data_IF_924167609415
#
_entry.id   IF_924167609415
#
_cell.length_a   1.000
_cell.length_b   1.000
_cell.length_c   1.000
_cell.angle_alpha   90.00
_cell.angle_beta   90.00
_cell.angle_gamma   90.00
#
_symmetry.space_group_name_H-M   'P 1'
#
loop_
_entity.id
_entity.type
_entity.pdbx_description
1 polymer ?
#
# COMPACT_ATOMS: atom_id res chain seq x y z
N UNK A 1 -30.94 24.39 14.01
CA UNK A 1 -31.87 23.07 14.13
C UNK A 1 -31.06 22.54 12.74
N UNK A 2 -29.63 21.66 12.95
CA UNK A 2 -28.89 21.15 12.26
C UNK A 2 -29.61 19.73 11.92
N UNK A 3 -29.93 19.54 10.52
CA UNK A 3 -30.63 18.55 9.95
C UNK A 3 -30.08 16.97 10.54
N UNK A 4 -30.47 16.05 10.77
CA UNK A 4 -30.01 15.03 11.14
C UNK A 4 -29.53 14.07 10.09
N UNK A 5 -28.46 13.95 9.78
CA UNK A 5 -28.53 13.13 8.30
C UNK A 5 -28.38 11.86 8.96
N UNK A 6 -28.99 11.41 8.18
CA UNK A 6 -28.66 9.30 8.25
C UNK A 6 -27.78 9.52 7.71
N UNK A 7 -26.54 8.75 8.75
CA UNK A 7 -25.61 8.29 8.26
C UNK A 7 -25.82 6.88 7.08
N UNK A 8 -25.23 7.05 6.04
CA UNK A 8 -25.25 5.86 5.24
C UNK A 8 -23.96 5.45 4.40
N UNK A 9 -24.27 4.23 4.38
CA UNK A 9 -22.80 3.23 3.67
C UNK A 9 -22.76 4.25 2.52
N UNK A 10 -21.95 4.72 2.16
CA UNK A 10 -21.35 4.81 0.43
C UNK A 10 -22.10 3.73 -0.19
N UNK A 11 -22.71 4.53 -1.42
CA UNK A 11 -23.21 2.88 -2.43
C UNK A 11 -22.41 2.45 -3.03
N UNK A 12 -21.97 1.46 -3.83
CA UNK A 12 -20.50 0.50 -4.47
C UNK A 12 -20.50 1.25 -5.52
N UNK A 13 -21.05 2.38 -5.87
CA UNK A 13 -20.54 2.77 -7.12
C UNK A 13 -20.15 4.38 -6.12
N UNK A 14 -20.36 5.17 -5.26
CA UNK A 14 -19.57 6.25 -5.03
C UNK A 14 -18.52 6.00 -4.10
N UNK A 15 -18.07 4.81 -3.97
CA UNK A 15 -16.93 4.42 -3.76
C UNK A 15 -15.46 3.90 -4.88
N UNK A 16 -16.33 3.32 -6.13
CA UNK A 16 -15.62 3.07 -7.15
C UNK A 16 -15.61 4.53 -8.05
N UNK A 17 -15.94 5.47 -7.70
CA UNK A 17 -15.92 6.83 -8.36
C UNK A 17 -14.74 7.60 -7.42
N UNK A 18 -15.00 7.09 -6.11
CA UNK A 18 -13.41 7.68 -5.41
C UNK A 18 -12.52 6.90 -5.77
N UNK A 19 -12.01 5.99 -5.66
CA UNK A 19 -11.34 4.93 -6.34
C UNK A 19 -10.58 5.22 -8.05
N UNK A 20 -11.82 5.28 -8.55
CA UNK A 20 -11.66 5.88 -9.76
C UNK A 20 -10.77 6.73 -10.41
N UNK A 21 -11.55 7.82 -9.44
CA UNK A 21 -11.08 9.32 -9.06
C UNK A 21 -9.49 9.65 -8.75
N UNK A 22 -9.08 8.73 -8.01
CA UNK A 22 -7.74 8.61 -7.55
C UNK A 22 -6.65 7.93 -8.54
N UNK A 23 -7.23 7.26 -9.16
CA UNK A 23 -6.35 6.36 -10.24
C UNK A 23 -6.31 7.03 -11.16
N UNK A 24 -7.15 8.28 -11.83
CA UNK A 24 -6.97 8.99 -12.92
C UNK A 24 -6.45 10.05 -12.43
N UNK A 25 -6.24 10.59 -11.37
CA UNK A 25 -5.33 11.41 -11.09
C UNK A 25 -3.55 11.67 -10.82
N UNK A 26 -3.58 10.09 -10.23
CA UNK A 26 -2.18 9.71 -10.04
C UNK A 26 -1.72 9.56 -11.87
N UNK A 27 -2.79 8.65 -12.74
CA UNK A 27 -2.16 8.28 -14.01
C UNK A 27 -1.70 9.59 -14.70
N UNK A 28 -2.99 10.94 -14.66
CA UNK A 28 -2.63 11.97 -15.11
C UNK A 28 -1.55 12.83 -14.90
N UNK A 29 -1.34 12.58 -13.43
CA UNK A 29 -0.23 13.48 -13.13
C UNK A 29 1.04 13.00 -13.37
N UNK A 30 1.46 11.72 -13.56
CA UNK A 30 2.65 10.95 -13.77
C UNK A 30 2.86 11.10 -15.43
N UNK A 31 1.94 11.03 -16.27
CA UNK A 31 1.78 10.71 -17.72
C UNK A 31 1.85 12.17 -17.83
N UNK A 32 1.03 13.12 -17.49
CA UNK A 32 0.61 14.16 -18.63
C UNK A 32 1.52 15.47 -17.66
N UNK A 33 1.80 15.16 -16.45
CA UNK A 33 2.59 16.52 -15.72
C UNK A 33 4.15 16.08 -15.34
N UNK A 34 4.51 14.99 -15.19
CA UNK A 34 5.96 14.63 -14.55
C UNK A 34 6.33 14.93 -13.20
N UNK A 35 4.81 15.10 -12.45
CA UNK A 35 5.02 15.55 -11.19
C UNK A 35 4.99 14.35 -10.14
N UNK A 36 5.42 14.48 -8.85
CA UNK A 36 5.36 13.64 -7.87
C UNK A 36 4.27 13.53 -7.22
N UNK A 37 4.35 11.81 -6.75
CA UNK A 37 2.71 11.37 -6.29
C UNK A 37 2.26 11.86 -5.32
N UNK A 38 2.77 13.39 -4.70
CA UNK A 38 1.93 13.64 -3.50
C UNK A 38 1.00 14.53 -3.48
N UNK A 39 0.91 15.63 -4.66
CA UNK A 39 -0.02 16.48 -5.39
C UNK A 39 -1.45 15.55 -5.86
N UNK A 40 -1.19 14.45 -6.72
CA UNK A 40 -2.37 13.71 -6.80
C UNK A 40 -3.02 12.63 -5.87
N UNK A 41 -2.50 12.18 -4.75
CA UNK A 41 -2.84 12.29 -3.88
C UNK A 41 -3.75 12.86 -2.98
N UNK A 42 -3.16 14.19 -1.97
CA UNK A 42 -3.78 15.19 -2.05
C UNK A 42 -5.41 15.60 -2.47
N UNK A 43 -5.37 15.52 -3.92
CA UNK A 43 -6.48 15.40 -4.71
C UNK A 43 -7.34 14.52 -4.61
N UNK A 44 -6.85 13.26 -4.29
CA UNK A 44 -7.88 12.13 -4.47
C UNK A 44 -7.99 12.12 -3.20
N UNK A 45 -7.46 12.66 -1.80
CA UNK A 45 -7.77 12.56 -0.54
C UNK A 45 -9.70 14.15 -0.68
N UNK A 46 -9.01 15.13 -1.52
CA UNK A 46 -10.20 15.75 -1.13
C UNK A 46 -11.41 15.35 -1.47
N UNK A 47 -11.65 14.30 -3.01
CA UNK A 47 -12.43 14.00 -3.42
C UNK A 47 -13.33 12.61 -2.58
N UNK A 48 -12.31 12.27 -1.95
CA UNK A 48 -12.73 10.89 -1.23
C UNK A 48 -13.71 11.55 0.25
N UNK A 49 -12.99 13.03 0.71
CA UNK A 49 -13.62 13.50 1.74
C UNK A 49 -14.99 14.17 1.37
N UNK A 50 -15.37 14.87 0.13
CA UNK A 50 -16.33 15.03 -0.40
C UNK A 50 -17.41 14.03 -0.75
N UNK A 51 -17.09 12.79 -1.18
CA UNK A 51 -17.83 11.60 -1.32
C UNK A 51 -18.25 11.57 0.49
N UNK A 52 -17.31 11.24 1.14
CA UNK A 52 -17.58 11.08 2.67
C UNK A 52 -18.86 11.66 3.01
N UNK A 53 -18.40 13.28 2.76
CA UNK A 53 -19.50 14.40 3.11
C UNK A 53 -20.83 14.36 2.71
N UNK A 54 -20.87 13.73 1.78
CA UNK A 54 -22.15 13.40 0.69
C UNK A 54 -22.94 12.15 0.89
N UNK A 55 -22.40 11.36 1.53
CA UNK A 55 -22.32 9.89 2.35
C UNK A 55 -23.13 9.76 3.90
N UNK A 56 -23.47 11.59 4.37
CA UNK A 56 -23.58 11.99 5.83
C UNK A 56 -22.90 11.95 6.93
N UNK A 57 -21.24 11.39 6.89
CA UNK A 57 -20.23 11.78 7.86
C UNK A 57 -19.83 12.79 7.99
N UNK A 58 -19.56 13.61 9.39
CA UNK A 58 -19.41 14.56 9.45
C UNK A 58 -18.10 14.48 9.32
N UNK A 59 -17.54 15.70 9.61
CA UNK A 59 -15.85 16.13 8.87
C UNK A 59 -15.16 15.58 9.98
N UNK A 60 -16.11 15.66 11.90
CA UNK A 60 -14.82 14.75 12.72
C UNK A 60 -14.57 13.24 12.42
N UNK A 61 -15.40 12.96 11.95
CA UNK A 61 -15.62 11.06 11.72
C UNK A 61 -14.70 10.80 10.31
N UNK A 62 -14.34 11.60 9.68
CA UNK A 62 -13.38 11.90 8.34
C UNK A 62 -12.20 12.06 8.92
N UNK A 63 -12.12 12.65 9.56
CA UNK A 63 -10.64 12.93 10.33
C UNK A 63 -10.08 12.34 11.72
N UNK A 64 -10.89 11.65 12.17
CA UNK A 64 -11.30 10.13 13.19
C UNK A 64 -10.73 8.65 12.10
N UNK A 65 -11.34 9.04 11.06
CA UNK A 65 -11.04 7.82 9.98
C UNK A 65 -9.25 8.16 9.23
N UNK A 66 -9.24 9.69 8.91
CA UNK A 66 -8.00 9.85 8.46
C UNK A 66 -6.75 9.23 9.73
N UNK A 67 -6.84 9.69 10.78
CA UNK A 67 -5.78 9.31 12.20
C UNK A 67 -5.83 7.69 12.35
N UNK A 68 -7.12 7.28 12.21
CA UNK A 68 -6.80 5.79 12.28
C UNK A 68 -5.88 5.01 11.55
N UNK A 69 -6.14 5.45 9.89
CA UNK A 69 -5.44 5.24 8.44
C UNK A 69 -4.21 5.22 8.99
N UNK A 70 -3.82 6.15 9.56
CA UNK A 70 -2.56 6.82 9.72
C UNK A 70 -1.52 6.26 10.65
N UNK A 71 -2.25 5.77 11.74
CA UNK A 71 -1.88 4.98 13.09
C UNK A 71 -1.41 3.41 12.64
N UNK A 72 -2.40 3.02 11.55
CA UNK A 72 -2.71 1.31 10.97
C UNK A 72 -1.26 1.35 10.27
N UNK A 73 -1.12 2.25 9.49
CA UNK A 73 0.06 2.40 8.46
C UNK A 73 1.47 2.89 8.86
N UNK A 74 1.94 3.21 10.35
CA UNK A 74 2.42 3.79 10.82
C UNK A 74 3.37 1.91 11.50
N UNK A 75 2.73 1.60 12.27
CA UNK A 75 3.17 -0.41 12.11
C UNK A 75 3.65 -0.88 10.97
N UNK A 76 3.25 -0.74 9.96
CA UNK A 76 3.74 -1.26 8.96
C UNK A 76 5.49 -0.54 8.74
N UNK A 77 5.62 0.70 8.96
CA UNK A 77 6.51 1.55 8.42
C UNK A 77 7.46 1.33 9.44
N UNK A 78 7.44 0.84 10.81
CA UNK A 78 8.04 0.24 11.68
C UNK A 78 8.66 -1.16 11.31
N UNK A 79 7.96 -2.21 10.97
CA UNK A 79 8.41 -3.58 10.33
C UNK A 79 9.20 -3.28 9.36
N UNK A 80 8.69 -2.39 8.50
CA UNK A 80 9.56 -2.40 7.16
C UNK A 80 11.04 -1.54 7.49
N UNK A 81 10.99 -0.56 8.45
CA UNK A 81 12.22 -0.03 8.99
C UNK A 81 13.49 -1.35 9.28
N UNK A 82 13.34 -2.05 10.25
CA UNK A 82 13.34 -2.95 11.15
C UNK A 82 14.17 -4.42 9.65
N UNK A 83 13.48 -4.10 9.24
CA UNK A 83 13.43 -5.32 7.91
C UNK A 83 14.50 -4.30 6.87
N UNK A 84 14.25 -3.38 6.98
CA UNK A 84 15.73 -2.66 6.12
C UNK A 84 17.07 -2.54 6.35
N UNK A 85 17.37 -3.18 8.33
CA UNK A 85 18.35 -2.46 8.67
C UNK A 85 18.85 -4.10 8.57
N UNK A 86 17.87 -5.11 8.68
CA UNK A 86 18.42 -6.53 9.04
C UNK A 86 19.15 -7.00 7.70
N UNK A 87 18.64 -6.64 6.22
CA UNK A 87 19.02 -6.64 4.79
C UNK A 87 20.38 -5.80 4.62
N UNK A 88 20.55 -4.53 5.35
CA UNK A 88 21.55 -4.31 5.06
C UNK A 88 22.75 -4.82 6.37
N UNK A 89 22.27 -5.24 7.26
CA UNK A 89 23.88 -6.39 7.77
C UNK A 89 23.97 -7.05 7.01
N UNK A 90 22.73 -7.97 6.84
CA UNK A 90 22.83 -9.32 6.02
C UNK A 90 23.81 -9.40 4.66
N UNK A 91 23.59 -7.92 4.24
CA UNK A 91 24.29 -7.63 2.85
C UNK A 91 25.72 -7.38 3.04
N UNK A 92 26.12 -6.50 4.39
CA UNK A 92 27.87 -6.46 4.98
C UNK A 92 28.24 -7.98 5.60
N UNK A 93 27.29 -8.89 6.03
CA UNK A 93 28.02 -10.05 6.40
C UNK A 93 28.25 -10.79 5.24
N UNK A 94 27.99 -10.25 4.30
CA UNK A 94 27.94 -11.45 3.11
C UNK A 94 26.91 -13.01 3.07
N UNK A 95 26.24 -12.44 3.98
CA UNK A 95 25.04 -14.14 3.57
C UNK A 95 24.37 -13.60 2.61
N UNK A 96 23.64 -12.62 2.46
CA UNK A 96 22.81 -12.77 1.41
C UNK A 96 23.66 -12.69 -0.14
N UNK A 97 24.86 -11.74 -0.49
CA UNK A 97 25.80 -12.69 -1.37
C UNK A 97 26.01 -13.80 -1.49
N UNK A 98 26.08 -14.67 -0.82
CA UNK A 98 26.67 -15.62 -0.43
C UNK A 98 25.23 -16.74 -0.63
N UNK A 99 24.22 -16.77 0.03
CA UNK A 99 22.90 -17.07 -0.65
C UNK A 99 22.78 -16.90 -1.88
N UNK A 100 23.21 -16.02 -2.84
CA UNK A 100 22.81 -15.42 -4.13
C UNK A 100 23.64 -16.48 -4.78
N UNK A 101 25.07 -16.59 -4.08
CA UNK A 101 25.81 -17.39 -5.13
C UNK A 101 25.71 -19.12 -5.17
N UNK A 102 25.25 -19.22 -4.05
CA UNK A 102 25.08 -21.03 -4.14
C UNK A 102 23.75 -21.33 -4.17
N UNK A 103 22.60 -19.77 -4.48
CA UNK A 103 21.18 -19.85 -4.85
C UNK A 103 21.15 -20.48 -6.84
N UNK A 104 21.87 -19.71 -7.03
CA UNK A 104 22.24 -19.49 -8.64
C UNK A 104 23.09 -20.65 -9.00
N UNK A 105 23.77 -21.22 -8.65
CA UNK A 105 24.61 -22.61 -8.38
C UNK A 105 23.32 -23.80 -8.81
N UNK A 106 22.65 -23.63 -7.89
CA UNK A 106 21.25 -24.96 -7.68
C UNK A 106 20.20 -24.93 -8.57
N UNK A 107 19.57 -22.97 -8.61
CA UNK A 107 18.43 -22.94 -9.62
C UNK A 107 18.27 -22.92 -11.01
N UNK A 108 18.29 -23.75 -11.79
CA UNK A 108 18.56 -23.39 -13.27
C UNK A 108 17.40 -21.68 -13.46
N UNK A 109 17.98 -21.01 -13.97
CA UNK A 109 17.49 -19.56 -14.40
C UNK A 109 16.20 -19.46 -14.58
N UNK A 110 15.52 -20.77 -15.01
CA UNK A 110 14.37 -20.53 -16.01
C UNK A 110 13.06 -21.45 -15.35
N UNK A 111 13.39 -22.12 -14.15
CA UNK A 111 12.73 -21.96 -12.57
C UNK A 111 12.17 -21.12 -11.49
N UNK A 112 13.07 -19.85 -12.27
CA UNK A 112 13.37 -19.40 -11.02
C UNK A 112 12.06 -18.11 -10.52
N UNK A 113 11.67 -17.78 -11.92
CA UNK A 113 10.54 -16.67 -12.03
C UNK A 113 9.47 -17.45 -11.21
N UNK A 114 9.04 -18.34 -11.81
CA UNK A 114 8.12 -19.33 -11.58
C UNK A 114 7.80 -19.82 -9.81
N UNK A 115 8.87 -20.35 -9.62
CA UNK A 115 8.96 -20.29 -7.88
C UNK A 115 8.92 -19.31 -7.10
N UNK A 116 9.56 -18.33 -7.42
CA UNK A 116 9.39 -16.99 -6.72
C UNK A 116 7.66 -16.66 -6.75
N UNK A 117 6.95 -16.31 -7.80
CA UNK A 117 6.02 -16.35 -7.89
C UNK A 117 4.82 -17.46 -6.61
N UNK A 118 5.52 -18.29 -6.72
CA UNK A 118 4.45 -19.41 -5.73
C UNK A 118 5.10 -19.28 -4.58
N UNK A 119 6.05 -18.94 -3.96
CA UNK A 119 6.25 -18.78 -2.35
C UNK A 119 5.93 -17.15 -2.11
N UNK A 120 5.93 -16.01 -3.22
CA UNK A 120 5.24 -14.85 -2.49
C UNK A 120 4.14 -14.92 -2.40
N UNK A 121 3.26 -15.64 -3.49
CA UNK A 121 2.04 -15.69 -3.20
C UNK A 121 1.62 -16.71 -1.94
N UNK A 122 2.34 -17.94 -1.65
CA UNK A 122 1.89 -18.72 -0.16
C UNK A 122 2.63 -17.74 0.81
N UNK A 123 3.47 -17.00 0.90
CA UNK A 123 3.53 -15.81 2.10
C UNK A 123 2.83 -14.96 2.36
N UNK A 124 2.29 -13.83 1.01
CA UNK A 124 1.36 -13.04 0.91
C UNK A 124 0.28 -13.74 1.68
N UNK A 125 -0.18 -14.81 1.19
CA UNK A 125 -1.71 -15.34 2.12
C UNK A 125 -1.51 -15.85 3.50
N UNK A 126 -0.51 -16.01 4.11
CA UNK A 126 0.25 -16.68 5.17
C UNK A 126 0.28 -14.96 6.22
N UNK A 127 1.01 -14.38 5.59
CA UNK A 127 1.32 -12.96 6.18
C UNK A 127 -0.25 -11.88 6.05
N UNK A 128 -0.85 -11.95 4.97
CA UNK A 128 -2.04 -11.40 4.76
C UNK A 128 -1.79 -10.07 4.42
N UNK A 129 -0.80 -9.60 3.56
CA UNK A 129 -0.07 -8.21 3.48
C UNK A 129 0.66 -8.11 2.17
N UNK A 130 0.90 -7.79 1.47
CA UNK A 130 1.98 -7.56 0.02
C UNK A 130 3.24 -6.74 0.98
N UNK A 131 2.79 -6.05 1.40
CA UNK A 131 4.06 -5.42 2.06
C UNK A 131 5.13 -6.13 3.46
N UNK A 132 4.32 -7.02 4.02
CA UNK A 132 4.94 -7.65 4.97
C UNK A 132 5.72 -9.24 4.36
N UNK A 133 4.97 -9.43 2.93
CA UNK A 133 5.51 -10.43 2.18
C UNK A 133 6.95 -9.83 1.42
N UNK A 134 6.86 -8.98 0.82
CA UNK A 134 7.82 -7.93 0.52
C UNK A 134 8.95 -8.18 1.55
N UNK A 135 8.97 -7.34 2.85
CA UNK A 135 10.03 -7.53 3.49
C UNK A 135 10.35 -9.05 4.27
N UNK A 136 9.99 -9.92 4.29
CA UNK A 136 10.37 -11.44 4.50
C UNK A 136 11.22 -11.80 3.51
N UNK A 137 10.71 -11.96 2.56
CA UNK A 137 10.99 -12.86 1.67
C UNK A 137 12.54 -11.78 0.61
N UNK A 138 12.39 -10.39 0.78
CA UNK A 138 12.76 -9.60 -0.01
C UNK A 138 12.49 -9.57 -1.44
#
# INVERSE_FOLDING_TARGET
MMSERKKRDPYAWEALLSILALIVAISLAIIKYETDAQIPILIGVVVASLVALRAGFTWKEIEDGMLDGITNSLQSIVILAIIGILIGVWILSGVVPTLLYYGLNILHPSIFLPATVMICAVTSMATGTSWGTSGTIG
#
